data_IF_186290752429
#
_entry.id   IF_186290752429
#
_cell.length_a   1.000
_cell.length_b   1.000
_cell.length_c   1.000
_cell.angle_alpha   90.00
_cell.angle_beta   90.00
_cell.angle_gamma   90.00
#
_symmetry.space_group_name_H-M   'P 1'
#
loop_
_entity.id
_entity.type
_entity.pdbx_description
1 polymer ?
#
# COMPACT_ATOMS: atom_id res chain seq x y z
N UNK A 1 -3.35 3.43 -6.95
CA UNK A 1 -3.07 2.42 -7.54
C UNK A 1 -3.35 3.14 -9.48
N UNK A 2 -2.24 3.00 -10.08
CA UNK A 2 -2.19 3.51 -11.40
C UNK A 2 -2.61 1.75 -12.17
N UNK A 3 -3.73 2.11 -12.81
CA UNK A 3 -4.72 1.22 -13.71
C UNK A 3 -4.73 2.02 -15.00
N UNK A 4 -4.58 1.41 -16.04
CA UNK A 4 -4.63 1.55 -17.66
C UNK A 4 -6.69 1.49 -17.62
N UNK A 5 -7.14 2.41 -18.33
CA UNK A 5 -8.86 2.47 -18.47
C UNK A 5 -9.43 2.21 -17.02
N UNK A 6 -8.84 3.41 -16.32
CA UNK A 6 -9.55 3.71 -15.09
C UNK A 6 -10.40 4.69 -14.78
N UNK A 7 -11.26 4.74 -14.43
CA UNK A 7 -12.51 5.15 -14.45
C UNK A 7 -12.84 6.34 -13.80
N UNK A 8 -11.55 6.74 -12.95
CA UNK A 8 -11.72 7.69 -11.78
C UNK A 8 -11.93 9.04 -12.35
N UNK A 9 -11.63 9.46 -13.44
CA UNK A 9 -12.30 10.89 -13.91
C UNK A 9 -13.56 10.71 -14.30
N UNK A 10 -13.99 9.90 -14.36
CA UNK A 10 -15.23 9.66 -14.94
C UNK A 10 -16.81 9.72 -13.73
N UNK A 11 -15.60 9.12 -12.78
CA UNK A 11 -16.77 9.11 -11.41
C UNK A 11 -16.85 10.22 -10.83
N UNK A 12 -16.34 11.52 -11.25
CA UNK A 12 -16.29 13.13 -11.06
C UNK A 12 -17.24 13.55 -11.60
N UNK A 13 -17.48 13.08 -12.77
CA UNK A 13 -18.43 13.34 -13.81
C UNK A 13 -19.80 12.49 -13.78
N UNK A 14 -20.17 12.34 -15.07
CA UNK A 14 -21.58 11.89 -15.37
C UNK A 14 -22.07 10.11 -15.11
N UNK A 15 -20.81 9.72 -15.10
CA UNK A 15 -20.91 8.47 -14.52
C UNK A 15 -21.06 8.28 -12.95
N UNK A 16 -20.53 9.37 -12.07
CA UNK A 16 -20.64 8.79 -10.87
C UNK A 16 -22.24 9.36 -10.23
N UNK A 17 -22.54 10.07 -10.63
CA UNK A 17 -24.08 10.98 -10.51
C UNK A 17 -24.97 9.61 -11.14
N UNK A 18 -24.89 9.13 -12.35
CA UNK A 18 -25.29 8.02 -12.27
C UNK A 18 -25.70 6.58 -12.17
N UNK A 19 -24.02 6.26 -11.29
CA UNK A 19 -24.54 5.35 -10.27
C UNK A 19 -25.21 5.23 -9.21
N UNK A 20 -25.11 6.54 -8.68
CA UNK A 20 -25.77 7.10 -7.24
C UNK A 20 -27.02 7.62 -7.69
N UNK A 21 -27.62 8.09 -8.88
CA UNK A 21 -28.97 7.87 -9.05
C UNK A 21 -29.63 6.07 -9.55
N UNK A 22 -29.02 5.76 -10.35
CA UNK A 22 -29.86 4.48 -10.69
C UNK A 22 -29.56 3.34 -9.49
N UNK A 23 -28.77 3.43 -8.52
CA UNK A 23 -28.05 2.37 -6.77
C UNK A 23 -29.46 2.53 -6.15
N UNK A 24 -30.34 3.62 -6.25
CA UNK A 24 -31.56 3.84 -5.48
C UNK A 24 -32.54 2.65 -5.93
N UNK A 25 -32.55 2.41 -6.76
CA UNK A 25 -33.88 1.42 -7.28
C UNK A 25 -32.64 -0.20 -7.80
N UNK A 26 -31.34 -0.50 -7.15
CA UNK A 26 -30.96 -1.63 -7.52
C UNK A 26 -31.41 -2.32 -5.79
N UNK A 27 -30.96 -3.66 -5.86
CA UNK A 27 -30.56 -4.42 -4.63
C UNK A 27 -29.14 -4.39 -4.40
N UNK A 28 -28.57 -4.47 -5.59
CA UNK A 28 -26.72 -4.55 -5.41
C UNK A 28 -26.52 -3.85 -6.53
N UNK A 29 -25.06 -3.18 -6.57
CA UNK A 29 -24.46 -2.97 -7.24
C UNK A 29 -23.33 -3.97 -7.47
N UNK A 30 -22.93 -4.52 -9.12
CA UNK A 30 -21.82 -5.41 -9.70
C UNK A 30 -20.86 -4.97 -10.76
N UNK A 31 -19.79 -4.90 -10.41
CA UNK A 31 -18.57 -4.42 -11.10
C UNK A 31 -18.11 -5.44 -11.50
N UNK A 32 -18.15 -6.33 -12.74
CA UNK A 32 -18.01 -7.07 -13.27
C UNK A 32 -16.38 -7.48 -14.03
N UNK A 33 -16.23 -5.97 -13.82
CA UNK A 33 -14.46 -6.12 -15.09
C UNK A 33 -13.76 -4.73 -13.56
N UNK A 34 -13.70 -4.87 -12.26
CA UNK A 34 -13.33 -4.06 -11.22
C UNK A 34 -11.96 -3.77 -11.32
N UNK A 35 -10.99 -3.89 -12.19
CA UNK A 35 -9.61 -4.03 -12.31
C UNK A 35 -8.58 -3.39 -10.71
N UNK A 36 -8.43 -2.04 -10.95
CA UNK A 36 -8.26 -1.51 -9.39
C UNK A 36 -9.22 -1.22 -8.34
N UNK A 37 -10.31 -1.42 -8.65
CA UNK A 37 -11.51 -1.38 -7.98
C UNK A 37 -12.05 -0.14 -7.53
N UNK A 38 -11.89 0.67 -8.70
CA UNK A 38 -12.23 2.20 -8.18
C UNK A 38 -13.67 2.50 -8.75
N UNK A 39 -14.64 1.75 -9.60
CA UNK A 39 -15.74 1.84 -9.75
C UNK A 39 -16.39 1.67 -8.17
N UNK A 40 -16.26 -0.18 -7.78
CA UNK A 40 -16.63 -0.55 -6.68
C UNK A 40 -16.29 0.06 -5.70
N UNK A 41 -14.80 0.51 -5.28
CA UNK A 41 -14.94 1.40 -4.00
C UNK A 41 -15.75 3.23 -4.09
N UNK A 42 -15.97 3.52 -5.37
CA UNK A 42 -16.87 4.73 -5.31
C UNK A 42 -18.35 3.86 -5.28
N UNK A 43 -18.78 3.11 -5.68
CA UNK A 43 -20.09 2.75 -5.23
C UNK A 43 -20.28 2.53 -4.02
N UNK A 44 -19.49 1.44 -3.20
CA UNK A 44 -19.37 0.95 -1.78
C UNK A 44 -19.67 2.72 -0.75
N UNK A 45 -18.87 3.40 -1.19
CA UNK A 45 -18.22 4.77 -0.46
C UNK A 45 -20.38 5.89 -0.53
N UNK A 46 -20.27 5.58 -1.78
CA UNK A 46 -21.47 6.71 -1.91
C UNK A 46 -23.27 6.52 -1.71
N UNK A 47 -23.03 4.82 -2.09
CA UNK A 47 -24.08 4.32 -2.41
C UNK A 47 -24.86 3.30 -1.19
N UNK A 48 -25.94 3.18 -0.87
CA UNK A 48 -26.27 1.83 -0.26
C UNK A 48 -26.00 0.01 -0.70
N UNK A 49 -26.79 0.04 -1.54
CA UNK A 49 -26.58 -1.10 -2.22
C UNK A 49 -25.60 -1.70 -1.51
N UNK A 50 -25.02 -3.42 -1.19
CA UNK A 50 -24.06 -4.18 -1.10
C UNK A 50 -23.31 -4.10 -2.75
N UNK A 51 -21.75 -3.93 -2.42
CA UNK A 51 -20.81 -3.93 -4.10
C UNK A 51 -20.54 -5.59 -3.82
N UNK A 52 -20.67 -5.85 -4.92
CA UNK A 52 -19.62 -7.13 -5.53
C UNK A 52 -18.47 -7.09 -6.93
N UNK A 53 -17.60 -6.70 -6.90
CA UNK A 53 -16.55 -6.55 -7.72
C UNK A 53 -15.82 -8.10 -8.43
N UNK A 54 -15.99 -8.20 -9.29
CA UNK A 54 -15.04 -9.11 -10.08
C UNK A 54 -14.36 -8.72 -11.10
N UNK A 55 -13.20 -9.63 -11.05
CA UNK A 55 -12.29 -9.63 -12.53
C UNK A 55 -11.64 -11.01 -12.52
N UNK A 56 -11.53 -11.45 -14.05
CA UNK A 56 -10.54 -12.59 -14.61
C UNK A 56 -9.55 -12.43 -13.66
N UNK A 57 -8.44 -11.15 -13.31
CA UNK A 57 -7.20 -11.21 -12.73
C UNK A 57 -7.08 -11.55 -11.44
N UNK A 58 -6.94 -12.45 -11.03
CA UNK A 58 -6.78 -12.75 -9.16
C UNK A 58 -6.19 -11.30 -8.52
N UNK A 59 -5.19 -11.07 -9.12
CA UNK A 59 -4.34 -9.88 -8.41
C UNK A 59 -5.30 -8.60 -8.71
N UNK A 60 -6.25 -8.17 -9.84
CA UNK A 60 -7.49 -7.04 -9.84
C UNK A 60 -8.06 -7.84 -8.21
N UNK A 61 -8.48 -8.60 -8.07
CA UNK A 61 -9.63 -8.68 -7.34
C UNK A 61 -9.26 -8.45 -5.82
N UNK A 62 -8.09 -9.15 -5.50
CA UNK A 62 -7.03 -8.80 -4.00
C UNK A 62 -7.06 -7.66 -3.82
N UNK A 63 -6.87 -6.27 -4.61
CA UNK A 63 -6.45 -5.34 -4.97
C UNK A 63 -7.93 -4.02 -4.35
N UNK A 64 -8.96 -4.92 -5.37
CA UNK A 64 -10.09 -4.55 -4.98
C UNK A 64 -11.03 -4.74 -3.72
N UNK A 65 -10.81 -6.30 -3.40
CA UNK A 65 -10.83 -6.48 -2.31
C UNK A 65 -10.26 -6.05 -1.02
N UNK A 66 -9.16 -5.80 -1.07
CA UNK A 66 -8.23 -5.08 -0.20
C UNK A 66 -8.86 -3.65 -0.04
N UNK A 67 -9.76 -2.72 -0.18
CA UNK A 67 -10.45 -2.10 -0.14
C UNK A 67 -11.62 -2.14 0.00
N UNK A 68 -12.39 -2.57 -0.59
CA UNK A 68 -14.27 -2.65 -1.05
C UNK A 68 -14.74 -3.94 0.17
N UNK A 69 -13.75 -4.67 0.74
CA UNK A 69 -13.90 -5.93 1.64
C UNK A 69 -13.71 -4.95 3.21
N UNK A 70 -13.27 -4.09 3.42
CA UNK A 70 -13.28 -3.53 4.22
C UNK A 70 -14.12 -3.15 5.27
N UNK A 71 -14.68 -3.43 6.93
CA UNK A 71 -15.67 -3.64 7.58
C UNK A 71 -15.40 -2.88 8.06
N UNK A 72 -14.03 -1.77 8.62
CA UNK A 72 -13.45 -1.39 9.61
C UNK A 72 -12.31 -0.02 9.09
N UNK A 73 -11.99 1.05 9.72
CA UNK A 73 -11.40 2.13 9.20
C UNK A 73 -9.92 1.42 9.10
N UNK A 74 -8.97 1.41 8.55
CA UNK A 74 -7.53 1.21 8.56
C UNK A 74 -7.12 2.72 9.58
N UNK A 75 -6.45 2.29 10.84
CA UNK A 75 -5.19 2.81 11.52
C UNK A 75 -4.25 3.44 10.87
N UNK A 76 -3.84 4.69 10.05
CA UNK A 76 -2.77 4.55 9.62
C UNK A 76 -1.62 4.40 10.83
N UNK A 77 -1.68 5.11 11.93
CA UNK A 77 -0.87 5.34 13.07
C UNK A 77 -0.70 3.54 13.53
N UNK A 78 -1.55 2.52 13.53
CA UNK A 78 -1.15 0.94 14.06
C UNK A 78 -0.83 0.41 12.67
N UNK A 79 -0.77 1.07 11.32
CA UNK A 79 -0.19 0.02 10.19
C UNK A 79 0.94 0.18 10.22
N UNK A 80 1.42 1.49 10.29
CA UNK A 80 3.13 2.06 10.57
C UNK A 80 3.63 1.61 11.33
N UNK A 81 3.13 1.25 12.80
CA UNK A 81 3.68 0.83 13.98
C UNK A 81 3.61 -0.41 13.73
N UNK A 82 3.17 -1.29 13.32
CA UNK A 82 2.87 -2.61 13.59
C UNK A 82 3.99 -3.26 12.19
N UNK A 83 4.31 -2.45 11.35
CA UNK A 83 5.26 -2.27 10.06
C UNK A 83 6.14 -1.99 10.29
N UNK A 84 6.57 -0.99 10.98
CA UNK A 84 7.88 -0.11 11.51
C UNK A 84 8.36 -0.60 12.60
N UNK A 85 7.71 -1.27 13.74
CA UNK A 85 8.18 -1.77 14.77
C UNK A 85 9.04 -3.46 14.53
N UNK A 86 8.22 -3.89 13.53
CA UNK A 86 8.99 -5.20 12.91
C UNK A 86 10.61 -5.05 12.10
N UNK A 87 10.68 -3.76 11.51
CA UNK A 87 11.77 -3.48 10.93
C UNK A 87 12.65 -3.43 11.91
N UNK A 88 12.41 -1.97 13.03
CA UNK A 88 13.11 -2.03 13.76
C UNK A 88 13.51 -2.40 14.95
N UNK A 89 12.97 -3.79 15.34
CA UNK A 89 13.40 -5.14 15.79
C UNK A 89 14.09 -5.55 14.57
N UNK A 90 13.80 -6.04 13.85
CA UNK A 90 15.42 -7.05 13.07
C UNK A 90 16.36 -6.00 12.73
N UNK A 91 16.42 -4.73 12.45
CA UNK A 91 17.52 -3.64 12.24
C UNK A 91 18.34 -3.61 13.80
N UNK A 92 17.39 -3.90 14.89
CA UNK A 92 18.14 -3.44 16.68
C UNK A 92 19.02 -4.60 16.48
N UNK A 93 18.59 -5.83 15.89
CA UNK A 93 19.46 -6.95 16.17
C UNK A 93 20.26 -7.21 15.40
N UNK A 94 20.32 -6.67 14.06
CA UNK A 94 21.35 -6.81 13.22
C UNK A 94 23.09 -6.34 13.58
N UNK A 95 23.66 -7.27 13.28
CA UNK A 95 25.08 -6.88 13.50
C UNK A 95 25.77 -5.73 12.84
N UNK A 96 25.33 -5.40 11.68
CA UNK A 96 25.54 -4.64 10.18
C UNK A 96 24.93 -3.17 10.67
N UNK A 97 23.60 -3.04 12.15
CA UNK A 97 23.22 -2.14 12.29
C UNK A 97 23.81 -1.50 13.36
N UNK A 98 24.28 -2.23 14.11
CA UNK A 98 25.66 -1.80 15.35
C UNK A 98 26.77 -1.30 15.07
N UNK A 99 27.26 -1.73 13.50
CA UNK A 99 28.47 -1.28 12.88
C UNK A 99 28.33 -0.27 12.66
N UNK A 100 27.48 0.35 11.42
CA UNK A 100 26.34 1.55 11.25
C UNK A 100 26.44 2.55 11.75
N UNK A 101 25.69 2.16 12.97
CA UNK A 101 25.54 3.28 13.98
C UNK A 101 27.28 3.57 14.67
N UNK A 102 28.27 2.74 14.61
CA UNK A 102 29.50 3.13 15.22
C UNK A 102 30.13 4.11 13.77
N UNK A 103 29.91 3.93 12.92
CA UNK A 103 30.72 4.26 11.23
C UNK A 103 29.66 5.78 11.74
N UNK A 104 28.70 6.09 11.68
CA UNK A 104 27.65 7.17 11.69
C UNK A 104 27.97 7.88 12.67
N UNK A 105 28.42 7.93 14.16
CA UNK A 105 28.52 8.70 15.12
C UNK A 105 30.28 9.45 15.15
N UNK A 106 30.81 9.18 14.15
CA UNK A 106 32.15 9.53 13.39
C UNK A 106 32.44 11.12 13.40
N UNK A 107 32.97 11.98 14.55
CA UNK A 107 32.48 13.65 14.52
C UNK A 107 33.73 13.99 12.85
N UNK A 108 34.47 12.78 12.58
CA UNK A 108 35.17 13.55 11.10
C UNK A 108 35.16 12.58 10.13
N UNK A 109 34.56 13.04 9.26
CA UNK A 109 34.43 12.05 8.33
C UNK A 109 36.34 11.57 7.23
N UNK A 110 36.44 10.36 6.75
CA UNK A 110 37.90 10.00 6.16
C UNK A 110 37.61 9.32 5.41
N UNK A 111 38.90 9.18 4.67
CA UNK A 111 38.39 8.23 3.67
C UNK A 111 38.26 6.61 3.51
N UNK A 112 39.01 6.63 5.12
CA UNK A 112 39.06 4.83 5.44
C UNK A 112 37.50 5.28 6.27
N UNK A 113 36.90 5.89 6.64
CA UNK A 113 35.50 6.07 7.35
C UNK A 113 34.66 5.50 5.78
N UNK A 114 34.74 6.26 5.22
CA UNK A 114 33.91 6.42 3.74
C UNK A 114 34.36 4.79 3.19
N UNK A 115 35.24 4.29 3.34
CA UNK A 115 35.74 2.69 2.16
C UNK A 115 34.85 2.10 3.10
N UNK A 116 34.57 2.10 4.97
CA UNK A 116 34.43 0.83 5.51
C UNK A 116 32.71 1.04 5.56
N UNK A 117 32.46 2.04 5.63
CA UNK A 117 30.86 2.33 5.44
C UNK A 117 30.00 1.26 3.83
N UNK A 118 31.50 1.59 2.83
CA UNK A 118 30.88 1.32 1.71
C UNK A 118 31.01 -0.61 1.47
N UNK A 119 32.18 -0.95 2.06
CA UNK A 119 32.08 -2.38 2.59
C UNK A 119 30.85 -2.89 3.41
N UNK A 120 30.24 -2.22 4.13
CA UNK A 120 29.40 -2.33 5.09
C UNK A 120 28.07 -2.24 4.07
N UNK A 121 27.53 -1.55 3.23
CA UNK A 121 26.50 -1.67 2.20
C UNK A 121 26.66 -2.61 1.39
N UNK A 122 27.65 -3.25 1.34
CA UNK A 122 28.18 -4.35 0.34
C UNK A 122 27.71 -5.73 1.08
N UNK A 123 27.59 -5.92 2.20
CA UNK A 123 27.76 -6.89 2.80
C UNK A 123 25.60 -7.63 2.90
N UNK A 124 25.48 -9.07 2.75
CA UNK A 124 24.67 -9.46 2.24
C UNK A 124 23.54 -9.66 3.69
N UNK A 125 22.75 -9.18 3.97
CA UNK A 125 21.72 -9.52 4.90
C UNK A 125 20.73 -9.83 4.69
N UNK A 126 20.51 -10.71 5.51
CA UNK A 126 18.82 -11.94 5.32
C UNK A 126 17.68 -10.94 5.84
N UNK A 127 17.77 -9.55 6.48
CA UNK A 127 16.92 -9.40 6.31
C UNK A 127 16.39 -7.56 5.82
N UNK A 128 17.27 -7.98 4.61
CA UNK A 128 17.27 -6.56 3.27
C UNK A 128 18.19 -5.84 3.57
N UNK A 129 18.56 -5.08 3.01
CA UNK A 129 19.37 -3.94 3.09
C UNK A 129 19.12 -2.93 4.37
N UNK A 130 20.18 -2.96 4.96
CA UNK A 130 20.25 -1.93 5.58
C UNK A 130 21.10 -0.76 5.93
N UNK A 131 20.41 0.09 4.96
CA UNK A 131 20.90 1.56 5.10
C UNK A 131 20.21 2.28 5.75
#
# INVERSE_FOLDING_TARGET
MKYMGSKRHMLENGLGGMIIEQSRYAKRFVDLFCGAGSVAWFAAEKTKPPVLAVDLQAYAVVLAKAVVGRDKPLSSETIEKEWLDKVKRNRTRSKYWHVARGLGNQKRITKKLVNAARELCEAPSRIGPIW
#
